data_IF_076049240243
#
_entry.id   IF_076049240243
#
_cell.length_a   1.000
_cell.length_b   1.000
_cell.length_c   1.000
_cell.angle_alpha   90.00
_cell.angle_beta   90.00
_cell.angle_gamma   90.00
#
_symmetry.space_group_name_H-M   'P 1'
#
loop_
_entity.id
_entity.type
_entity.pdbx_description
1 polymer ?
#
# COMPACT_ATOMS: atom_id res chain seq x y z
N UNK A 1 -11.91 24.23 -52.57
CA UNK A 1 -11.55 22.61 -51.90
C UNK A 1 -10.43 22.45 -51.32
N UNK A 2 -9.66 23.55 -50.94
CA UNK A 2 -8.42 23.13 -50.01
C UNK A 2 -8.59 23.19 -48.12
N UNK A 3 -9.84 24.53 -47.99
CA UNK A 3 -10.11 24.97 -46.68
C UNK A 3 -10.91 24.05 -46.26
N UNK A 4 -11.52 23.32 -46.46
CA UNK A 4 -13.14 22.33 -46.11
C UNK A 4 -11.72 21.17 -45.11
N UNK A 5 -10.30 20.82 -45.89
CA UNK A 5 -9.92 19.45 -45.30
C UNK A 5 -9.27 19.88 -44.41
N UNK A 6 -8.96 21.09 -44.08
CA UNK A 6 -8.52 21.36 -43.06
C UNK A 6 -9.13 21.33 -41.75
N UNK A 7 -10.50 22.07 -41.90
CA UNK A 7 -11.37 21.80 -40.47
C UNK A 7 -11.94 20.59 -40.34
N UNK A 8 -11.73 19.96 -41.05
CA UNK A 8 -11.89 18.41 -40.77
C UNK A 8 -10.74 17.55 -40.11
N UNK A 9 -9.41 17.86 -40.13
CA UNK A 9 -8.04 17.56 -39.82
C UNK A 9 -8.45 18.39 -38.06
N UNK A 10 -8.59 19.28 -38.30
CA UNK A 10 -8.45 20.24 -36.57
C UNK A 10 -9.51 19.77 -35.95
N UNK A 11 -10.75 19.39 -36.45
CA UNK A 11 -11.61 18.86 -35.53
C UNK A 11 -11.52 17.63 -34.71
N UNK A 12 -10.71 16.86 -36.04
CA UNK A 12 -10.23 15.28 -35.62
C UNK A 12 -9.34 15.06 -34.43
N UNK A 13 -8.65 16.38 -34.50
CA UNK A 13 -7.18 16.69 -33.72
C UNK A 13 -7.87 16.90 -32.33
N UNK A 14 -8.73 17.79 -32.06
CA UNK A 14 -9.55 18.31 -30.99
C UNK A 14 -10.40 16.79 -30.32
N UNK A 15 -10.65 16.06 -31.06
CA UNK A 15 -11.37 14.95 -30.47
C UNK A 15 -10.61 13.30 -29.74
N UNK A 16 -9.10 13.95 -30.46
CA UNK A 16 -8.24 12.99 -29.78
C UNK A 16 -7.31 13.48 -28.70
N UNK A 17 -7.36 14.33 -28.59
CA UNK A 17 -6.80 14.86 -27.36
C UNK A 17 -7.55 15.05 -26.27
N UNK A 18 -8.90 15.56 -26.17
CA UNK A 18 -9.64 15.05 -25.27
C UNK A 18 -10.13 13.67 -24.87
N UNK A 19 -9.79 12.88 -25.34
CA UNK A 19 -10.48 11.48 -25.35
C UNK A 19 -9.08 10.99 -24.28
N UNK A 20 -7.92 11.39 -24.35
CA UNK A 20 -6.83 10.90 -23.41
C UNK A 20 -6.96 11.42 -21.70
N UNK A 21 -7.55 13.04 -22.35
CA UNK A 21 -8.22 13.52 -20.98
C UNK A 21 -8.97 12.96 -20.08
N UNK A 22 -10.03 12.73 -20.63
CA UNK A 22 -10.94 11.93 -19.99
C UNK A 22 -11.06 11.03 -19.70
N UNK A 23 -10.31 10.12 -20.16
CA UNK A 23 -9.67 8.86 -19.95
C UNK A 23 -9.06 8.81 -18.23
N UNK A 24 -7.54 9.68 -18.51
CA UNK A 24 -7.21 10.25 -17.40
C UNK A 24 -8.06 10.56 -15.73
N UNK A 25 -9.56 11.21 -15.97
CA UNK A 25 -9.95 11.70 -14.92
C UNK A 25 -11.22 10.28 -14.00
N UNK A 26 -11.21 9.64 -15.17
CA UNK A 26 -11.94 7.87 -14.85
C UNK A 26 -10.83 6.87 -14.71
N UNK A 27 -9.89 7.03 -14.35
CA UNK A 27 -8.72 5.85 -14.39
C UNK A 27 -8.99 6.25 -12.90
N UNK A 28 -8.77 5.16 -11.86
CA UNK A 28 -8.66 5.53 -10.09
C UNK A 28 -6.99 4.89 -10.67
N UNK A 29 -6.83 5.87 -9.82
CA UNK A 29 -5.10 5.70 -9.48
C UNK A 29 -4.97 5.31 -7.78
N UNK A 30 -4.43 4.64 -8.47
CA UNK A 30 -3.48 3.47 -7.52
C UNK A 30 -2.25 3.95 -6.76
N UNK A 31 -2.17 3.70 -5.62
CA UNK A 31 -0.93 4.16 -5.15
C UNK A 31 -0.55 3.13 -4.75
N UNK A 32 1.11 2.44 -4.67
CA UNK A 32 1.84 1.47 -3.74
C UNK A 32 2.78 1.79 -2.49
N UNK A 33 2.93 0.95 -1.58
CA UNK A 33 4.30 0.99 -0.57
C UNK A 33 4.50 -0.21 -1.39
N UNK A 34 5.12 -0.68 -1.51
CA UNK A 34 6.40 -2.00 -1.68
C UNK A 34 6.85 -2.29 -0.42
N UNK A 35 6.82 -3.89 -0.58
CA UNK A 35 6.95 -4.88 0.76
C UNK A 35 8.65 -5.63 0.29
N UNK A 36 9.17 -5.70 0.24
CA UNK A 36 10.62 -6.25 0.04
C UNK A 36 10.62 -7.14 0.99
N UNK A 37 11.01 -8.72 0.56
CA UNK A 37 11.50 -9.85 1.58
C UNK A 37 12.79 -10.06 0.85
N UNK A 38 14.25 -9.74 1.54
CA UNK A 38 15.24 -10.09 1.46
C UNK A 38 15.84 -11.18 2.28
N UNK A 39 14.96 -11.88 2.84
CA UNK A 39 14.94 -12.93 3.49
C UNK A 39 14.72 -14.40 3.38
N UNK A 40 15.03 -15.46 4.05
CA UNK A 40 14.88 -16.93 3.32
C UNK A 40 13.84 -17.36 4.10
N UNK A 41 12.49 -16.48 4.35
CA UNK A 41 11.48 -17.08 5.00
C UNK A 41 9.88 -16.45 4.63
N UNK A 42 8.92 -17.16 4.70
CA UNK A 42 7.30 -16.24 3.80
C UNK A 42 7.14 -15.42 5.36
N UNK A 43 6.78 -14.08 4.48
CA UNK A 43 6.66 -13.28 5.58
C UNK A 43 4.96 -13.01 5.26
N UNK A 44 4.13 -13.00 6.87
CA UNK A 44 2.95 -11.94 6.80
C UNK A 44 3.05 -10.73 7.22
N UNK A 45 2.52 -9.93 6.20
CA UNK A 45 2.67 -8.79 5.99
C UNK A 45 0.84 -7.58 6.63
N UNK A 46 1.19 -6.76 7.51
CA UNK A 46 0.10 -6.10 7.92
C UNK A 46 0.55 -4.83 7.68
N UNK A 47 -0.67 -3.54 7.67
CA UNK A 47 -0.71 -2.06 7.59
C UNK A 47 -1.70 -1.40 8.57
N UNK A 48 -0.99 -0.54 9.45
CA UNK A 48 -1.97 0.39 10.37
C UNK A 48 -2.99 1.44 9.54
N UNK A 49 -3.36 0.97 8.35
CA UNK A 49 -3.77 2.08 7.44
C UNK A 49 -5.64 2.39 7.69
N UNK A 50 -6.02 2.14 8.75
CA UNK A 50 -7.65 2.04 8.91
C UNK A 50 -8.38 1.38 7.93
N UNK A 51 -8.07 0.82 7.33
CA UNK A 51 -8.93 -0.08 6.36
C UNK A 51 -8.83 -1.48 6.66
N UNK A 52 -7.88 -2.35 6.86
CA UNK A 52 -7.31 -3.49 7.47
C UNK A 52 -7.58 -4.29 8.69
N UNK A 53 -8.44 -3.84 10.13
CA UNK A 53 -8.69 -4.14 10.82
C UNK A 53 -7.50 -4.20 11.92
N UNK A 54 -6.36 -3.04 11.76
CA UNK A 54 -5.22 -3.17 12.73
C UNK A 54 -4.90 -1.38 12.83
N UNK A 55 -5.24 -1.55 14.24
CA UNK A 55 -5.50 0.09 14.63
C UNK A 55 -4.20 0.85 14.28
N UNK A 56 -4.28 2.37 14.04
CA UNK A 56 -3.44 3.00 13.71
C UNK A 56 -2.76 3.67 14.91
N UNK A 57 -1.37 3.92 14.69
CA UNK A 57 -0.37 3.95 15.64
C UNK A 57 -1.27 5.27 16.65
N UNK A 58 -0.91 5.67 17.77
CA UNK A 58 0.09 4.84 18.53
C UNK A 58 -0.15 3.55 19.20
N UNK A 59 -1.31 3.26 18.75
CA UNK A 59 -2.13 1.72 19.14
C UNK A 59 -0.86 0.78 19.02
N UNK A 60 -0.34 -0.30 20.00
CA UNK A 60 0.48 -1.52 20.32
C UNK A 60 -0.57 -2.68 20.46
N UNK A 61 -1.56 -2.37 20.40
CA UNK A 61 -2.70 -4.24 20.53
C UNK A 61 -2.71 -4.46 19.14
N UNK A 62 -2.29 -5.42 19.06
CA UNK A 62 -3.11 -6.48 17.90
C UNK A 62 -4.15 -6.48 18.00
N UNK A 63 -5.25 -6.98 16.77
CA UNK A 63 -6.68 -6.84 17.27
C UNK A 63 -6.95 -8.62 17.48
N UNK A 64 -8.46 -8.55 18.34
CA UNK A 64 -8.51 -10.02 18.03
C UNK A 64 -8.61 -11.10 17.20
N UNK A 65 -9.72 -10.35 16.38
CA UNK A 65 -9.91 -10.74 15.05
C UNK A 65 -8.27 -11.25 14.41
N UNK A 66 -8.18 -12.08 13.44
CA UNK A 66 -7.11 -12.11 12.03
C UNK A 66 -7.51 -11.22 10.85
N UNK A 67 -6.40 -9.96 10.85
CA UNK A 67 -6.84 -8.92 10.33
C UNK A 67 -6.75 -9.48 8.85
N UNK A 68 -6.61 -9.08 7.71
CA UNK A 68 -6.12 -9.08 6.43
C UNK A 68 -4.50 -9.17 6.27
N UNK A 69 -3.34 -10.18 5.98
CA UNK A 69 -2.43 -10.58 5.93
C UNK A 69 -2.13 -10.58 4.55
N UNK A 70 -0.88 -10.18 3.95
CA UNK A 70 -0.24 -10.11 2.63
C UNK A 70 0.81 -11.14 2.86
N UNK A 71 0.74 -12.53 1.93
CA UNK A 71 1.70 -13.23 2.14
C UNK A 71 2.80 -12.72 1.12
N UNK A 72 4.34 -12.82 1.66
CA UNK A 72 5.21 -12.19 0.77
C UNK A 72 6.53 -13.62 0.92
N UNK A 73 6.83 -13.97 -0.27
CA UNK A 73 8.01 -15.08 -0.06
C UNK A 73 9.33 -14.38 -0.39
N UNK A 74 10.25 -15.81 0.07
CA UNK A 74 11.41 -15.24 0.15
C UNK A 74 12.15 -14.92 -0.89
N UNK A 75 12.85 -14.26 -0.94
CA UNK A 75 13.25 -12.90 -2.23
C UNK A 75 12.37 -12.43 -3.65
N UNK A 76 11.30 -11.91 -2.35
CA UNK A 76 9.60 -11.66 -3.44
C UNK A 76 9.33 -10.17 -3.02
N UNK A 77 9.03 -9.42 -3.93
CA UNK A 77 8.16 -8.20 -3.73
C UNK A 77 6.83 -8.08 -3.86
N UNK A 78 6.26 -7.53 -2.78
CA UNK A 78 4.49 -7.28 -2.63
C UNK A 78 4.46 -5.84 -2.68
N UNK A 79 3.35 -5.68 -3.10
CA UNK A 79 2.20 -4.34 -3.00
C UNK A 79 1.15 -4.22 -2.34
N UNK A 80 1.36 -3.01 -1.56
CA UNK A 80 0.49 -2.22 -0.65
C UNK A 80 -0.45 -1.84 -0.99
N UNK A 81 -1.94 -1.53 -1.65
CA UNK A 81 -2.36 -0.85 -2.69
C UNK A 81 -3.19 0.43 -1.94
N UNK A 82 -3.49 1.50 -2.38
CA UNK A 82 -4.15 2.65 -2.24
C UNK A 82 -4.68 3.42 -3.31
N UNK A 83 -6.40 3.90 -2.95
CA UNK A 83 -7.32 4.42 -4.02
C UNK A 83 -7.15 5.68 -3.92
N UNK A 84 -5.91 6.16 -2.84
CA UNK A 84 -5.54 7.55 -2.23
C UNK A 84 -4.21 7.55 -2.08
N UNK A 85 -3.50 9.04 -2.66
CA UNK A 85 -2.01 8.80 -2.03
C UNK A 85 -1.97 8.45 -0.64
N UNK A 86 -0.62 8.27 -0.41
CA UNK A 86 -0.33 7.31 0.83
C UNK A 86 -0.21 8.63 1.55
N UNK A 87 0.51 9.78 1.26
CA UNK A 87 0.59 11.19 1.62
C UNK A 87 -0.80 11.95 2.54
N UNK A 88 -1.41 11.44 1.54
CA UNK A 88 -2.95 12.41 1.66
C UNK A 88 -3.62 10.88 3.42
N UNK A 89 -3.47 9.87 2.90
CA UNK A 89 -3.87 8.91 4.05
C UNK A 89 -3.47 8.90 5.10
N UNK A 90 -1.78 9.05 4.96
CA UNK A 90 -1.10 9.45 6.51
C UNK A 90 -0.99 10.75 6.71
N UNK A 91 -1.13 11.81 6.27
CA UNK A 91 -1.41 13.10 7.41
C UNK A 91 -2.68 13.52 7.61
N UNK A 92 -3.62 12.20 7.07
CA UNK A 92 -5.38 13.03 6.90
C UNK A 92 -6.00 12.14 7.88
N UNK A 93 -5.70 10.33 7.78
CA UNK A 93 -6.71 9.57 8.41
C UNK A 93 -6.02 8.96 9.15
N UNK A 94 -4.66 9.30 9.28
CA UNK A 94 -3.75 8.73 10.50
C UNK A 94 -3.80 9.53 11.32
N UNK A 95 -4.10 9.41 12.76
CA UNK A 95 -4.21 10.31 13.85
C UNK A 95 -3.05 10.55 14.38
N UNK A 96 -1.66 10.23 13.40
CA UNK A 96 -0.38 10.68 14.13
C UNK A 96 0.28 10.39 13.64
N UNK A 97 0.61 10.75 12.01
CA UNK A 97 0.92 11.01 10.65
C UNK A 97 2.67 10.08 10.46
N UNK A 98 2.13 8.58 11.41
CA UNK A 98 2.63 7.69 11.17
C UNK A 98 2.00 6.17 10.92
N UNK A 99 2.85 5.27 9.55
CA UNK A 99 2.02 4.36 9.30
C UNK A 99 2.84 3.00 9.64
N UNK A 100 2.21 2.63 10.72
CA UNK A 100 2.66 1.01 11.28
C UNK A 100 2.74 -0.27 10.51
N UNK A 101 4.17 -0.67 9.85
CA UNK A 101 3.68 -1.75 8.88
C UNK A 101 4.19 -3.30 9.97
N UNK A 102 3.68 -4.34 10.53
CA UNK A 102 3.76 -4.87 10.97
C UNK A 102 4.18 -6.35 10.23
N UNK A 103 5.20 -7.01 10.56
CA UNK A 103 5.82 -8.73 9.41
C UNK A 103 5.47 -9.21 10.99
N UNK A 104 4.98 -10.28 10.46
CA UNK A 104 5.19 -12.05 11.04
C UNK A 104 5.52 -13.13 10.35
N UNK A 105 6.26 -13.62 11.17
CA UNK A 105 6.44 -15.31 10.44
C UNK A 105 5.49 -16.03 9.76
N UNK A 106 5.39 -16.52 8.87
CA UNK A 106 4.07 -16.90 8.43
C UNK A 106 3.85 -18.44 8.87
N UNK A 107 5.54 -19.19 9.57
CA UNK A 107 5.12 -20.35 10.13
C UNK A 107 4.68 -20.43 11.39
N UNK A 108 4.75 -19.34 12.17
CA UNK A 108 4.75 -18.73 13.21
C UNK A 108 2.72 -18.68 13.36
N UNK A 109 2.64 -17.76 12.78
CA UNK A 109 0.90 -17.26 12.45
C UNK A 109 0.15 -19.07 12.36
N UNK A 110 1.08 -19.37 10.98
CA UNK A 110 0.25 -20.70 10.53
C UNK A 110 0.50 -21.76 11.74
N UNK A 111 1.54 -22.24 12.90
CA UNK A 111 1.44 -23.19 13.56
C UNK A 111 0.81 -22.64 14.82
N UNK A 112 0.92 -21.59 15.57
CA UNK A 112 -0.11 -20.99 16.76
C UNK A 112 -1.17 -20.38 17.05
N UNK A 113 -1.37 -19.71 15.50
CA UNK A 113 -2.87 -19.21 15.35
C UNK A 113 -2.64 -17.88 15.30
N UNK A 114 -3.55 -17.29 15.29
CA UNK A 114 -4.19 -15.80 15.42
C UNK A 114 -3.77 -15.21 16.67
N UNK A 115 -5.08 -15.99 17.75
CA UNK A 115 -5.20 -16.14 18.81
C UNK A 115 -3.79 -15.95 19.49
N UNK A 116 -2.88 -16.71 19.64
CA UNK A 116 -1.84 -16.64 20.11
C UNK A 116 -0.63 -15.21 19.93
N UNK A 117 -0.60 -15.50 18.83
CA UNK A 117 0.14 -14.39 17.98
C UNK A 117 -0.30 -12.97 18.24
N UNK A 118 -1.47 -12.63 18.51
CA UNK A 118 -1.99 -11.34 19.00
C UNK A 118 -1.67 -11.43 20.69
N UNK A 119 -2.11 -12.25 21.63
CA UNK A 119 -2.02 -12.30 22.79
C UNK A 119 -0.55 -12.05 23.32
N UNK A 120 0.11 -12.76 22.61
CA UNK A 120 1.76 -12.71 23.17
C UNK A 120 2.33 -11.22 22.32
N UNK A 121 2.10 -11.15 21.27
CA UNK A 121 2.70 -9.93 20.47
C UNK A 121 3.53 -10.66 19.65
N UNK A 122 3.41 -11.59 18.89
CA UNK A 122 4.13 -12.93 18.36
C UNK A 122 4.96 -11.78 17.09
N UNK A 123 5.12 -10.48 16.88
CA UNK A 123 5.79 -9.10 16.06
C UNK A 123 6.65 -9.60 15.44
N UNK A 124 7.16 -10.18 14.25
CA UNK A 124 8.66 -10.46 13.87
C UNK A 124 9.00 -9.22 13.69
N UNK A 125 8.94 -8.30 13.39
CA UNK A 125 9.03 -7.08 13.09
C UNK A 125 8.05 -5.70 12.73
N UNK A 126 7.97 -4.66 13.15
CA UNK A 126 7.43 -3.49 13.07
C UNK A 126 7.86 -2.12 12.74
N UNK A 127 7.52 -1.71 11.60
CA UNK A 127 8.37 -0.38 10.97
C UNK A 127 6.89 0.63 11.16
N UNK A 128 7.83 2.13 12.03
CA UNK A 128 6.74 3.05 12.74
C UNK A 128 6.79 4.19 11.78
N UNK A 129 6.20 4.58 9.92
CA UNK A 129 6.83 4.91 8.99
C UNK A 129 5.95 6.46 8.81
N UNK A 130 6.63 7.70 8.64
CA UNK A 130 6.51 8.75 8.09
C UNK A 130 6.28 9.10 6.98
N UNK A 131 5.87 9.56 6.11
CA UNK A 131 5.53 10.07 4.72
C UNK A 131 6.71 10.58 4.22
N UNK A 132 8.03 11.06 4.96
CA UNK A 132 9.41 11.39 4.43
C UNK A 132 10.18 9.94 4.73
N UNK A 133 10.00 9.50 5.79
CA UNK A 133 10.51 8.21 5.61
C UNK A 133 10.40 7.68 4.71
N UNK A 134 9.01 7.41 4.15
CA UNK A 134 8.81 6.36 2.99
C UNK A 134 9.66 6.96 1.60
N UNK A 135 9.30 8.24 1.56
CA UNK A 135 9.82 9.12 0.54
C UNK A 135 11.37 8.31 0.28
N UNK A 136 12.17 8.68 1.58
CA UNK A 136 13.70 8.79 1.41
C UNK A 136 14.24 6.84 1.42
N UNK A 137 13.12 5.91 1.63
CA UNK A 137 12.99 4.79 1.24
C UNK A 137 12.55 4.35 -0.27
N UNK A 138 12.09 5.60 -1.43
CA UNK A 138 11.65 5.09 -2.64
C UNK A 138 10.48 3.98 -2.62
N UNK A 139 9.55 4.50 -1.18
CA UNK A 139 8.47 3.55 -0.79
C UNK A 139 8.44 2.07 -0.97
N UNK A 140 9.63 1.89 -0.84
CA UNK A 140 10.07 0.20 -0.59
C UNK A 140 10.32 -0.18 0.81
N UNK A 141 9.51 -0.39 1.75
CA UNK A 141 10.20 -1.25 3.22
C UNK A 141 10.41 -2.80 2.61
N UNK A 142 12.39 -2.88 3.47
CA UNK A 142 12.40 -3.96 3.08
C UNK A 142 12.76 -5.07 4.31
N UNK A 143 12.68 -5.85 4.59
CA UNK A 143 13.15 -7.37 5.18
C UNK A 143 14.18 -7.70 5.19
N UNK A 144 15.46 -7.74 5.83
CA UNK A 144 16.44 -8.45 5.40
C UNK A 144 16.69 -9.86 5.77
#
# INVERSE_FOLDING_TARGET
MKRSYIAFMLLGLILTEGCEQILELFMEKVYYIYIQNDSNIDLFVAAADGKHSISPYPDTILPNSRPFLKEVGPDERAKWESHGKWEDRINNLIPSDTLSIYLFDADTVNICGWEEVAKDYKVLKRYDLSVDDLVRMNWTVTYP
#
